data_IF_876814915291
#
_entry.id   IF_876814915291
#
_cell.length_a   1.000
_cell.length_b   1.000
_cell.length_c   1.000
_cell.angle_alpha   90.00
_cell.angle_beta   90.00
_cell.angle_gamma   90.00
#
_symmetry.space_group_name_H-M   'P 1'
#
loop_
_entity.id
_entity.type
_entity.pdbx_description
1 polymer ?
#
# COMPACT_ATOMS: atom_id res chain seq x y z
N UNK A 1 -25.10 -41.93 -35.17
CA UNK A 1 -23.56 -41.66 -35.71
C UNK A 1 -23.50 -41.08 -34.48
N UNK A 2 -22.75 -40.79 -33.84
CA UNK A 2 -22.46 -39.93 -32.23
C UNK A 2 -20.75 -39.72 -32.95
N UNK A 3 -20.18 -38.48 -33.01
CA UNK A 3 -18.37 -38.44 -32.75
C UNK A 3 -18.16 -38.22 -31.67
N UNK A 4 -17.36 -38.80 -31.50
CA UNK A 4 -16.31 -39.27 -30.50
C UNK A 4 -15.23 -37.88 -30.42
N UNK A 5 -15.72 -36.85 -29.84
CA UNK A 5 -14.76 -35.69 -29.31
C UNK A 5 -13.76 -36.32 -28.67
N UNK A 6 -12.63 -36.29 -29.30
CA UNK A 6 -11.06 -37.13 -28.19
C UNK A 6 -10.57 -35.85 -26.84
N UNK A 7 -10.78 -36.12 -25.98
CA UNK A 7 -9.73 -35.63 -24.84
C UNK A 7 -8.41 -35.49 -25.80
N UNK A 8 -8.32 -34.42 -26.31
CA UNK A 8 -6.93 -33.83 -26.80
C UNK A 8 -6.23 -33.01 -25.64
N UNK A 9 -5.36 -33.67 -24.89
CA UNK A 9 -4.21 -32.64 -24.21
C UNK A 9 -4.39 -31.66 -23.86
N UNK A 10 -4.49 -31.93 -22.27
CA UNK A 10 -3.23 -30.26 -21.35
C UNK A 10 -3.07 -30.88 -19.96
N UNK A 11 -2.55 -32.24 -20.05
CA UNK A 11 -1.48 -32.28 -18.98
C UNK A 11 -1.11 -31.16 -18.39
N UNK A 12 -1.63 -31.20 -16.95
CA UNK A 12 -0.89 -30.21 -16.03
C UNK A 12 -1.55 -28.76 -16.37
N UNK A 13 -2.83 -28.46 -16.10
CA UNK A 13 -3.54 -26.80 -15.86
C UNK A 13 -2.87 -26.52 -14.35
N UNK A 14 -1.96 -25.67 -14.41
CA UNK A 14 -1.73 -24.92 -13.28
C UNK A 14 -2.36 -23.82 -13.09
N UNK A 15 -3.58 -24.19 -12.01
CA UNK A 15 -4.58 -22.55 -12.16
C UNK A 15 -3.79 -21.87 -11.36
N UNK A 16 -3.76 -20.57 -11.88
CA UNK A 16 -3.46 -18.98 -11.10
C UNK A 16 -4.93 -18.34 -10.80
N UNK A 17 -4.81 -18.61 -9.63
CA UNK A 17 -5.34 -17.18 -8.81
C UNK A 17 -4.67 -15.77 -8.09
N UNK A 18 -4.87 -14.59 -8.52
CA UNK A 18 -4.39 -13.82 -7.83
C UNK A 18 -5.04 -13.21 -6.26
N UNK A 19 -4.87 -13.23 -5.16
CA UNK A 19 -5.07 -12.52 -4.00
C UNK A 19 -4.44 -10.91 -3.73
N UNK A 20 -5.15 -10.36 -3.79
CA UNK A 20 -5.04 -9.19 -3.74
C UNK A 20 -5.75 -8.80 -1.95
N UNK A 21 -4.14 -8.49 -1.37
CA UNK A 21 -3.88 -7.85 -0.09
C UNK A 21 -3.66 -6.14 0.01
N UNK A 22 -5.08 -5.57 0.31
CA UNK A 22 -5.57 -4.28 1.08
C UNK A 22 -4.11 -4.14 2.30
N UNK A 23 -3.00 -3.23 2.52
CA UNK A 23 -2.30 -3.64 3.10
C UNK A 23 -2.87 -2.17 4.40
N UNK A 24 -3.98 -2.93 5.03
CA UNK A 24 -4.84 -2.14 6.14
C UNK A 24 -4.03 -2.51 7.15
N UNK A 25 -3.83 -1.96 8.23
CA UNK A 25 -3.39 -2.78 8.98
C UNK A 25 -4.31 -3.51 10.16
N UNK A 26 -5.45 -4.14 9.74
CA UNK A 26 -6.57 -4.47 10.33
C UNK A 26 -6.53 -6.06 9.57
N UNK A 27 -6.35 -7.47 10.13
CA UNK A 27 -7.02 -8.66 9.42
C UNK A 27 -8.31 -8.74 8.75
N UNK A 28 -8.43 -8.30 7.78
CA UNK A 28 -9.34 -8.37 6.39
C UNK A 28 -9.75 -9.60 5.73
N UNK A 29 -10.58 -9.99 6.40
CA UNK A 29 -11.01 -11.52 5.41
C UNK A 29 -11.79 -11.80 4.35
N UNK A 30 -11.70 -10.13 3.95
CA UNK A 30 -12.40 -9.56 2.68
C UNK A 30 -11.80 -9.76 1.32
N UNK A 31 -10.09 -10.35 1.69
CA UNK A 31 -10.06 -10.20 0.22
C UNK A 31 -10.03 -11.15 -0.64
N UNK A 32 -10.50 -10.71 -2.24
CA UNK A 32 -10.84 -11.81 -3.11
C UNK A 32 -9.72 -12.39 -4.16
N UNK A 33 -10.11 -13.11 -4.82
CA UNK A 33 -8.99 -13.31 -5.88
C UNK A 33 -9.47 -12.93 -7.51
N UNK A 34 -8.42 -13.07 -7.90
CA UNK A 34 -8.59 -13.02 -9.46
C UNK A 34 -7.91 -13.58 -10.62
N UNK A 35 -9.18 -14.63 -11.02
CA UNK A 35 -10.85 -14.65 -11.33
C UNK A 35 -10.98 -14.73 -9.66
N UNK A 36 -12.21 -14.48 -9.53
CA UNK A 36 -13.31 -14.77 -8.22
C UNK A 36 -13.39 -16.10 -8.22
N UNK A 37 -13.81 -17.06 -9.34
CA UNK A 37 -14.53 -18.12 -9.36
C UNK A 37 -13.53 -18.80 -10.08
N UNK A 38 -13.13 -20.04 -9.73
CA UNK A 38 -12.14 -21.02 -10.25
C UNK A 38 -12.81 -21.37 -11.65
N UNK A 39 -12.10 -21.59 -12.47
CA UNK A 39 -12.16 -21.67 -14.05
C UNK A 39 -12.54 -23.47 -14.23
N UNK A 40 -13.29 -23.86 -13.13
CA UNK A 40 -13.73 -25.31 -13.24
C UNK A 40 -15.27 -25.95 -13.68
N UNK A 41 -15.19 -26.63 -14.89
CA UNK A 41 -16.73 -26.76 -15.65
C UNK A 41 -17.44 -27.43 -14.40
N UNK A 42 -18.58 -27.09 -14.57
CA UNK A 42 -19.76 -27.81 -13.90
C UNK A 42 -20.47 -26.72 -12.86
N UNK A 43 -21.35 -27.37 -12.13
CA UNK A 43 -21.87 -26.21 -10.92
C UNK A 43 -21.93 -27.04 -9.68
N UNK A 44 -20.82 -27.04 -8.80
CA UNK A 44 -21.11 -27.54 -7.59
C UNK A 44 -22.31 -27.14 -6.38
N UNK A 45 -23.12 -26.17 -6.36
CA UNK A 45 -24.11 -26.03 -5.99
C UNK A 45 -25.30 -26.86 -6.34
N UNK A 46 -25.61 -27.13 -7.87
CA UNK A 46 -26.66 -28.38 -8.17
C UNK A 46 -26.55 -29.23 -7.78
N UNK A 47 -24.35 -29.83 -7.51
CA UNK A 47 -24.17 -31.26 -7.42
C UNK A 47 -23.56 -31.50 -8.63
N UNK A 48 -23.66 -30.92 -9.49
CA UNK A 48 -23.26 -31.67 -10.75
C UNK A 48 -21.59 -32.57 -10.34
N UNK A 49 -20.74 -31.19 -9.78
CA UNK A 49 -19.22 -31.44 -9.43
C UNK A 49 -19.57 -31.42 -8.05
N UNK A 50 -18.23 -31.98 -7.17
CA UNK A 50 -17.50 -31.53 -6.00
C UNK A 50 -16.45 -31.24 -5.58
N UNK A 51 -16.30 -30.30 -5.08
CA UNK A 51 -14.49 -29.49 -5.14
C UNK A 51 -14.13 -29.62 -3.87
N UNK A 52 -12.78 -29.82 -3.56
CA UNK A 52 -12.44 -29.66 -2.02
C UNK A 52 -10.99 -29.37 -2.27
N UNK A 53 -10.24 -28.90 -1.35
CA UNK A 53 -8.95 -28.72 -1.29
C UNK A 53 -7.96 -29.41 -0.37
N UNK A 54 -6.82 -29.73 -0.66
CA UNK A 54 -5.76 -30.08 -0.28
C UNK A 54 -4.71 -29.12 0.03
N UNK A 55 -4.27 -29.26 0.87
CA UNK A 55 -3.19 -28.24 1.65
C UNK A 55 -1.93 -29.19 1.98
N UNK A 56 -0.82 -29.47 0.90
CA UNK A 56 0.18 -30.34 1.11
C UNK A 56 0.71 -30.11 2.37
N UNK A 57 0.92 -28.89 2.88
CA UNK A 57 1.96 -27.94 3.41
C UNK A 57 1.17 -27.12 4.68
N UNK A 58 0.93 -27.10 5.82
CA UNK A 58 0.44 -25.92 7.23
C UNK A 58 -1.20 -26.30 6.97
N UNK A 59 -1.84 -25.30 8.14
CA UNK A 59 -3.00 -25.40 7.85
C UNK A 59 -3.86 -24.58 6.83
N UNK A 60 -4.86 -25.39 6.27
CA UNK A 60 -5.99 -24.53 5.41
C UNK A 60 -6.02 -23.07 5.78
N UNK A 61 -5.59 -22.62 4.74
CA UNK A 61 -5.84 -20.68 4.10
C UNK A 61 -7.30 -20.68 3.86
N UNK A 62 -7.71 -21.40 3.05
CA UNK A 62 -9.06 -20.86 1.82
C UNK A 62 -10.23 -22.14 2.54
N UNK A 63 -10.69 -21.85 2.54
CA UNK A 63 -12.19 -22.49 2.34
C UNK A 63 -12.93 -21.94 0.89
N UNK A 64 -13.66 -23.10 0.76
CA UNK A 64 -14.72 -23.46 -0.95
C UNK A 64 -16.07 -22.76 -0.47
N UNK A 65 -16.36 -21.82 -1.29
CA UNK A 65 -17.92 -21.21 -1.28
C UNK A 65 -18.46 -21.38 -2.90
N UNK A 66 -18.78 -22.53 -3.28
CA UNK A 66 -19.21 -22.91 -4.76
C UNK A 66 -17.79 -23.54 -5.19
N UNK A 67 -17.48 -22.37 -6.37
CA UNK A 67 -16.39 -22.53 -6.39
C UNK A 67 -15.52 -21.09 -6.29
N UNK A 68 -15.97 -20.04 -5.77
CA UNK A 68 -14.71 -19.25 -4.71
C UNK A 68 -14.21 -19.57 -3.59
N UNK A 69 -13.09 -18.66 -3.83
CA UNK A 69 -11.97 -19.28 -2.74
C UNK A 69 -12.52 -18.14 -1.60
N UNK A 70 -12.71 -18.43 -0.51
CA UNK A 70 -12.70 -17.57 0.61
C UNK A 70 -11.30 -17.56 1.83
N UNK A 71 -10.68 -16.83 2.15
CA UNK A 71 -10.25 -17.02 2.85
C UNK A 71 -10.17 -17.06 4.53
N UNK A 72 -9.55 -18.26 5.13
CA UNK A 72 -10.23 -18.72 6.39
C UNK A 72 -9.26 -17.10 7.29
N UNK A 73 -8.61 -17.05 7.34
CA UNK A 73 -7.16 -16.46 7.96
C UNK A 73 -6.70 -14.84 6.94
N UNK A 74 -6.65 -14.04 7.50
CA UNK A 74 -6.58 -13.25 6.92
C UNK A 74 -4.67 -12.83 6.42
N UNK A 75 -4.49 -12.94 5.10
CA UNK A 75 -2.99 -13.38 4.93
C UNK A 75 -2.24 -11.71 5.26
N UNK A 76 -0.81 -11.91 6.43
CA UNK A 76 0.02 -11.10 5.99
C UNK A 76 1.13 -11.37 4.63
N UNK A 77 1.06 -11.03 3.85
CA UNK A 77 2.76 -11.14 3.01
C UNK A 77 3.71 -10.83 3.32
N UNK A 78 4.27 -10.06 4.68
CA UNK A 78 5.63 -9.27 4.53
C UNK A 78 5.98 -9.94 5.96
N UNK A 79 4.91 -10.30 6.56
CA UNK A 79 5.22 -10.97 8.31
C UNK A 79 5.61 -12.51 7.94
N UNK A 80 4.61 -13.07 6.89
CA UNK A 80 4.73 -14.70 6.86
C UNK A 80 5.83 -14.99 5.86
N UNK A 81 6.66 -13.97 5.07
CA UNK A 81 7.03 -14.24 3.50
C UNK A 81 6.56 -15.09 2.35
N UNK A 82 5.15 -14.47 2.53
CA UNK A 82 4.00 -14.84 1.33
C UNK A 82 4.47 -14.82 0.17
N UNK A 83 4.85 -15.54 -0.92
CA UNK A 83 4.58 -14.72 -2.61
C UNK A 83 3.68 -15.63 -3.16
N UNK A 84 3.40 -16.89 -2.54
CA UNK A 84 2.42 -17.50 -3.11
C UNK A 84 1.65 -19.04 -2.37
N UNK A 85 0.72 -19.51 -2.55
CA UNK A 85 0.07 -20.44 -1.39
C UNK A 85 -0.25 -21.68 -2.16
N UNK A 86 0.67 -22.70 -2.69
CA UNK A 86 -0.10 -23.81 -3.33
C UNK A 86 -0.83 -24.81 -2.64
N UNK A 87 -1.45 -25.90 -3.39
CA UNK A 87 -2.56 -26.49 -2.93
C UNK A 87 -3.13 -26.95 -3.96
N UNK A 88 -3.97 -28.63 -3.69
CA UNK A 88 -4.68 -29.36 -4.83
C UNK A 88 -6.30 -29.03 -4.39
N UNK A 89 -6.55 -28.95 -5.97
CA UNK A 89 -7.85 -28.83 -5.90
C UNK A 89 -8.46 -30.19 -6.49
N UNK A 90 -9.29 -31.01 -5.89
CA UNK A 90 -9.67 -31.96 -6.24
C UNK A 90 -11.31 -31.68 -6.88
N UNK A 91 -11.42 -32.34 -8.11
CA UNK A 91 -12.75 -32.18 -8.71
C UNK A 91 -13.37 -33.29 -9.07
N UNK A 92 -14.87 -33.70 -7.92
CA UNK A 92 -15.04 -34.82 -8.45
C UNK A 92 -16.24 -34.32 -9.31
N UNK A 93 -16.17 -35.70 -10.73
CA UNK A 93 -18.01 -35.45 -11.10
C UNK A 93 -18.67 -36.08 -10.71
N UNK A 94 -19.94 -36.26 -10.01
CA UNK A 94 -20.65 -36.82 -9.03
C UNK A 94 -21.54 -37.94 -10.18
N UNK A 95 -21.72 -37.73 -11.34
CA UNK A 95 -22.64 -38.22 -12.10
C UNK A 95 -21.75 -40.29 -12.39
N UNK A 96 -20.26 -39.49 -12.60
CA UNK A 96 -19.25 -40.62 -13.24
C UNK A 96 -18.37 -41.08 -12.45
N UNK A 97 -18.46 -40.22 -10.78
CA UNK A 97 -17.40 -40.80 -9.85
C UNK A 97 -16.25 -40.28 -10.33
N UNK A 98 -15.78 -39.52 -11.17
CA UNK A 98 -14.58 -39.36 -11.79
C UNK A 98 -13.98 -38.27 -10.87
N UNK A 99 -12.86 -38.68 -10.71
CA UNK A 99 -11.84 -37.76 -9.99
C UNK A 99 -10.51 -36.73 -10.62
N UNK A 100 -10.29 -35.89 -10.26
CA UNK A 100 -9.20 -35.18 -11.27
C UNK A 100 -8.30 -34.32 -10.09
N UNK A 101 -7.15 -34.25 -9.39
CA UNK A 101 -6.71 -33.33 -8.70
C UNK A 101 -5.92 -32.37 -9.50
N UNK A 102 -5.66 -31.28 -9.02
CA UNK A 102 -5.64 -30.03 -10.31
C UNK A 102 -4.17 -29.15 -9.23
N UNK A 103 -3.15 -28.57 -9.42
CA UNK A 103 -2.57 -27.72 -8.42
C UNK A 103 -2.84 -26.58 -9.06
N UNK A 104 -2.80 -26.05 -8.09
CA UNK A 104 -3.41 -24.33 -7.36
C UNK A 104 -2.41 -23.49 -7.37
N UNK A 105 -1.64 -22.64 -7.15
CA UNK A 105 -1.56 -21.42 -7.40
C UNK A 105 -1.59 -20.08 -6.84
N UNK A 106 -1.99 -19.63 -5.45
CA UNK A 106 -2.28 -18.62 -5.47
C UNK A 106 -1.58 -17.31 -5.05
N UNK A 107 -1.23 -16.71 -6.41
CA UNK A 107 -0.34 -15.41 -6.03
C UNK A 107 -0.83 -14.39 -5.05
N UNK A 108 0.30 -14.19 -4.04
CA UNK A 108 -0.30 -13.33 -2.93
C UNK A 108 0.57 -12.09 -3.44
N UNK A 109 -0.46 -10.77 -4.24
CA UNK A 109 -0.20 -9.18 -4.48
C UNK A 109 -0.09 -8.62 -3.36
N UNK A 110 1.28 -7.72 -3.48
CA UNK A 110 1.07 -6.97 -2.29
C UNK A 110 0.03 -5.17 -3.54
N UNK A 111 -0.80 -5.15 -2.74
CA UNK A 111 -1.42 -3.62 -3.31
C UNK A 111 -1.31 -2.47 -1.85
N UNK A 112 0.31 -2.23 -2.56
CA UNK A 112 0.48 -0.93 -1.32
C UNK A 112 -0.28 0.40 -1.73
N UNK A 113 -1.70 0.17 -0.38
CA UNK A 113 -2.35 1.40 -0.36
C UNK A 113 -2.29 1.79 1.02
N UNK A 114 -1.12 1.95 1.55
CA UNK A 114 -0.46 2.53 2.64
C UNK A 114 -0.72 4.26 2.90
N UNK A 115 -1.16 4.76 2.93
CA UNK A 115 -0.87 6.39 3.00
C UNK A 115 0.72 6.42 3.80
N UNK A 116 0.82 7.58 3.48
CA UNK A 116 2.25 7.70 3.78
C UNK A 116 2.35 8.47 5.30
N UNK A 117 2.88 7.41 6.00
CA UNK A 117 2.91 7.63 7.70
C UNK A 117 3.90 8.81 7.87
N UNK A 118 4.05 9.86 8.75
CA UNK A 118 4.90 10.38 9.27
C UNK A 118 5.19 10.09 10.75
N UNK A 119 6.52 10.11 10.93
CA UNK A 119 7.24 9.62 12.57
C UNK A 119 7.93 10.45 12.85
N UNK A 120 7.43 10.62 14.08
CA UNK A 120 7.81 12.07 15.24
C UNK A 120 7.61 13.08 15.20
N UNK A 121 6.29 12.84 15.14
CA UNK A 121 5.44 14.00 15.06
C UNK A 121 5.40 14.97 16.23
N UNK A 122 5.27 15.87 16.65
CA UNK A 122 5.32 17.19 15.74
C UNK A 122 6.83 17.57 15.42
N UNK A 123 6.91 18.07 14.08
CA UNK A 123 8.26 18.37 13.64
C UNK A 123 8.36 20.00 14.13
N UNK A 124 10.10 20.20 14.90
CA UNK A 124 10.17 21.26 15.21
C UNK A 124 11.43 21.41 14.98
N UNK A 125 12.10 22.32 14.26
CA UNK A 125 13.48 22.60 13.49
C UNK A 125 13.57 24.08 13.55
N UNK A 126 15.35 24.82 13.50
CA UNK A 126 15.64 25.99 13.52
C UNK A 126 15.94 25.87 11.99
N UNK A 127 16.02 27.39 11.62
CA UNK A 127 16.93 27.96 10.37
C UNK A 127 17.34 29.34 10.97
N UNK A 128 18.47 29.35 10.21
CA UNK A 128 19.04 30.70 10.48
C UNK A 128 18.53 31.61 9.21
N UNK A 129 18.56 32.89 9.71
CA UNK A 129 18.03 33.75 8.67
C UNK A 129 18.95 34.12 7.26
N UNK A 130 19.97 33.46 7.99
CA UNK A 130 21.33 33.72 6.66
C UNK A 130 21.16 32.79 5.89
N UNK A 131 20.60 31.79 5.70
CA UNK A 131 20.14 30.64 4.82
C UNK A 131 20.42 30.72 3.58
N UNK A 132 21.74 30.13 2.98
CA UNK A 132 21.18 30.37 1.76
C UNK A 132 20.16 30.18 0.66
N UNK A 133 19.51 31.15 -0.37
CA UNK A 133 18.86 30.74 -0.86
C UNK A 133 19.11 30.39 -2.39
N UNK A 134 18.55 29.21 -2.87
CA UNK A 134 19.03 28.54 -4.01
C UNK A 134 18.93 29.72 -5.27
N UNK A 135 19.83 29.99 -6.04
CA UNK A 135 19.64 31.23 -7.04
C UNK A 135 19.84 32.30 -6.98
N UNK A 136 19.76 33.06 -5.40
CA UNK A 136 19.99 34.34 -5.16
C UNK A 136 21.60 34.06 -4.47
N UNK A 137 22.67 34.87 -4.69
CA UNK A 137 23.68 35.74 -4.40
C UNK A 137 23.07 36.77 -3.73
N UNK A 138 22.33 37.18 -2.47
CA UNK A 138 22.15 38.42 -1.96
C UNK A 138 22.96 38.39 -0.52
N UNK A 139 23.80 39.51 -0.81
CA UNK A 139 24.64 40.66 0.27
C UNK A 139 23.86 40.58 2.13
N UNK A 140 24.59 39.99 2.82
CA UNK A 140 23.84 40.25 4.13
C UNK A 140 24.39 41.86 4.41
N UNK A 141 22.55 42.25 4.69
CA UNK A 141 22.53 43.98 5.20
C UNK A 141 22.21 43.32 6.38
N UNK A 142 23.04 43.42 7.34
CA UNK A 142 23.45 43.31 8.58
C UNK A 142 22.71 44.64 9.30
N UNK A 143 21.15 44.63 9.95
CA UNK A 143 20.46 45.70 10.62
C UNK A 143 20.23 45.57 11.86
N UNK A 144 21.01 45.27 12.22
CA UNK A 144 20.91 45.01 14.29
C UNK A 144 19.75 45.59 14.90
N UNK A 145 18.58 45.71 15.10
CA UNK A 145 17.67 45.82 15.52
C UNK A 145 17.06 45.11 17.07
N UNK A 146 17.81 45.27 17.83
CA UNK A 146 16.72 45.52 19.10
C UNK A 146 15.50 44.61 20.02
N UNK A 147 15.74 43.46 21.00
CA UNK A 147 14.88 42.89 21.48
C UNK A 147 13.85 43.29 21.64
N UNK A 148 12.58 43.20 21.38
CA UNK A 148 11.43 43.41 22.25
C UNK A 148 10.51 42.48 22.26
N UNK A 149 10.29 42.09 23.49
CA UNK A 149 9.31 40.99 24.32
C UNK A 149 7.91 41.02 23.73
N UNK A 150 7.74 41.11 22.68
CA UNK A 150 6.22 41.57 22.18
C UNK A 150 5.55 40.21 21.39
N UNK A 151 4.22 39.97 21.75
CA UNK A 151 3.39 38.61 20.69
C UNK A 151 4.89 38.05 19.59
N UNK A 152 4.85 36.64 19.83
CA UNK A 152 5.66 36.16 18.84
C UNK A 152 4.92 36.28 17.70
N UNK A 153 5.84 36.19 16.54
CA UNK A 153 5.50 37.04 15.18
C UNK A 153 5.27 35.64 14.44
N UNK A 154 3.92 35.32 14.14
CA UNK A 154 4.00 33.66 13.53
C UNK A 154 3.20 33.90 11.96
N UNK A 155 3.91 33.10 10.90
CA UNK A 155 3.76 33.15 9.57
C UNK A 155 3.08 32.20 9.07
N UNK A 156 2.31 32.24 7.84
CA UNK A 156 2.80 30.86 7.06
C UNK A 156 3.59 30.37 6.11
N UNK A 157 4.89 29.18 6.23
CA UNK A 157 5.75 29.18 5.57
C UNK A 157 5.84 28.86 4.01
N UNK A 158 4.51 28.88 3.45
CA UNK A 158 4.59 28.87 2.41
C UNK A 158 5.11 29.52 1.13
N UNK A 159 5.78 28.87 0.16
CA UNK A 159 6.38 30.21 -0.97
C UNK A 159 8.07 30.22 -0.06
N UNK A 160 8.13 30.03 1.65
CA UNK A 160 9.43 30.66 1.76
C UNK A 160 9.99 29.01 1.73
N UNK A 161 9.80 27.89 2.07
CA UNK A 161 10.18 26.31 2.26
C UNK A 161 9.73 25.91 1.24
N UNK A 162 10.29 25.21 0.37
CA UNK A 162 10.37 24.02 -0.33
C UNK A 162 11.01 22.31 -0.52
N UNK A 163 10.20 21.45 -1.00
CA UNK A 163 10.73 20.18 -1.00
C UNK A 163 11.39 20.00 -2.65
N UNK A 164 12.53 19.82 -2.54
CA UNK A 164 13.23 19.84 -3.90
C UNK A 164 13.18 18.50 -4.73
N UNK A 165 13.89 17.53 -4.02
CA UNK A 165 13.41 16.33 -4.22
C UNK A 165 12.46 15.30 -2.98
N UNK A 166 11.20 15.22 -3.17
CA UNK A 166 9.99 15.00 -3.11
C UNK A 166 10.28 13.31 -2.31
N UNK A 167 10.88 12.49 -2.86
CA UNK A 167 11.40 11.17 -2.23
C UNK A 167 12.39 11.18 -0.96
N UNK A 168 12.83 12.62 -0.84
CA UNK A 168 14.15 12.60 0.33
C UNK A 168 13.44 13.35 1.37
N UNK A 169 12.39 14.29 0.82
CA UNK A 169 11.93 14.31 2.49
C UNK A 169 12.20 15.47 2.83
N UNK A 170 13.42 16.41 2.30
CA UNK A 170 14.28 17.32 2.56
C UNK A 170 13.44 19.08 2.37
N UNK A 171 13.43 19.63 3.35
CA UNK A 171 12.76 20.72 3.49
C UNK A 171 14.20 21.41 2.98
N UNK A 172 13.81 22.84 2.16
CA UNK A 172 14.69 23.86 2.16
C UNK A 172 14.72 25.09 2.11
N UNK A 173 15.12 26.61 2.30
CA UNK A 173 14.81 27.45 2.18
C UNK A 173 14.61 28.39 0.76
N UNK A 174 13.84 28.78 0.71
CA UNK A 174 13.26 29.35 -0.76
C UNK A 174 13.43 30.54 -1.06
N UNK A 175 13.01 31.72 0.25
CA UNK A 175 13.23 33.06 0.02
C UNK A 175 13.88 33.66 1.26
N UNK A 176 14.34 34.88 1.16
CA UNK A 176 15.07 35.18 2.03
C UNK A 176 14.17 35.54 3.76
N UNK A 177 14.65 35.10 4.76
CA UNK A 177 14.46 34.90 5.91
C UNK A 177 14.38 36.39 6.88
N UNK A 178 13.64 36.89 7.97
CA UNK A 178 13.91 38.21 8.32
C UNK A 178 13.13 37.93 9.75
N UNK A 179 14.17 37.73 10.83
CA UNK A 179 13.72 37.24 11.92
C UNK A 179 12.82 38.48 13.02
N UNK A 180 13.66 39.86 12.31
CA UNK A 180 12.59 40.71 13.20
C UNK A 180 11.12 41.00 12.94
N UNK A 181 10.82 40.32 11.59
CA UNK A 181 9.73 40.58 10.94
C UNK A 181 8.87 39.72 11.34
N UNK A 182 9.25 38.40 11.27
CA UNK A 182 8.80 36.57 11.58
C UNK A 182 9.71 36.05 12.00
N UNK A 183 9.16 35.04 13.35
CA UNK A 183 9.97 35.12 14.18
C UNK A 183 9.61 33.46 14.28
N UNK A 184 8.38 32.87 13.69
CA UNK A 184 7.77 31.61 13.53
C UNK A 184 7.22 31.73 12.05
N UNK A 185 7.87 30.04 11.35
CA UNK A 185 6.88 30.21 10.15
C UNK A 185 5.90 28.60 10.33
N UNK A 186 5.04 28.19 10.78
CA UNK A 186 4.11 27.06 9.99
C UNK A 186 4.26 26.30 8.96
N UNK A 187 4.31 25.61 9.00
CA UNK A 187 4.60 24.96 7.16
C UNK A 187 3.62 23.07 7.32
N UNK A 188 2.40 23.70 6.24
CA UNK A 188 2.20 21.88 6.23
C UNK A 188 2.92 21.35 4.91
N UNK A 189 3.30 19.84 5.32
CA UNK A 189 4.07 19.16 4.66
C UNK A 189 2.65 18.27 3.71
N UNK A 190 2.49 17.61 2.45
CA UNK A 190 1.80 16.69 2.69
C UNK A 190 2.42 15.29 1.48
N UNK A 191 2.07 14.48 2.10
CA UNK A 191 2.31 13.05 1.44
C UNK A 191 1.75 12.43 0.55
N UNK A 192 1.57 12.23 -0.73
CA UNK A 192 0.80 11.38 -1.11
C UNK A 192 1.34 9.89 -1.64
N UNK A 193 0.50 8.81 -1.73
CA UNK A 193 0.49 7.90 -2.52
C UNK A 193 0.21 8.01 -3.85
N UNK A 194 1.23 7.50 -5.37
CA UNK A 194 0.39 7.40 -6.25
C UNK A 194 -0.96 7.02 -6.35
N UNK A 195 -1.39 6.35 -5.84
CA UNK A 195 -2.68 5.21 -6.02
C UNK A 195 -3.61 5.86 -4.87
N UNK A 196 -3.98 7.29 -4.44
CA UNK A 196 -5.04 7.65 -3.70
C UNK A 196 -4.98 7.52 -2.57
N UNK A 197 -4.32 7.87 -1.49
CA UNK A 197 -4.42 8.86 -0.18
C UNK A 197 -3.71 9.47 0.24
N UNK A 198 -4.11 10.66 0.71
CA UNK A 198 -3.38 12.27 0.88
C UNK A 198 -3.15 11.77 2.46
N UNK A 199 -2.09 11.91 2.98
CA UNK A 199 -1.97 12.31 5.01
C UNK A 199 -1.51 13.51 4.63
N UNK A 200 -2.34 14.36 5.46
CA UNK A 200 -1.47 16.00 5.44
C UNK A 200 -0.96 16.32 6.87
N UNK A 201 -0.27 16.65 7.07
CA UNK A 201 0.98 16.71 8.27
C UNK A 201 1.22 18.43 8.47
N UNK A 202 0.77 18.95 9.41
CA UNK A 202 1.04 20.29 9.74
C UNK A 202 2.29 20.32 10.40
N UNK A 203 3.30 20.31 10.32
CA UNK A 203 4.34 21.09 10.93
C UNK A 203 4.45 22.03 11.73
N UNK A 204 4.33 21.76 13.12
CA UNK A 204 3.35 23.06 13.84
C UNK A 204 4.50 23.79 13.97
N UNK A 205 5.80 24.06 14.22
CA UNK A 205 6.90 24.99 14.50
C UNK A 205 8.60 24.95 13.78
N UNK A 206 8.51 26.05 12.86
CA UNK A 206 9.97 26.27 12.02
C UNK A 206 9.93 27.41 13.54
N UNK A 207 11.70 27.39 14.13
CA UNK A 207 11.74 28.40 14.74
C UNK A 207 12.78 29.59 13.88
N UNK A 208 12.94 30.77 13.61
CA UNK A 208 14.09 30.86 13.11
C UNK A 208 15.19 31.49 14.51
N UNK A 209 16.44 31.69 14.10
CA UNK A 209 17.49 31.94 14.75
C UNK A 209 17.96 32.91 14.24
#
# INVERSE_FOLDING_TARGET
>A
MIPRGGWGVLSTLLLFALLQQHVSAKPEVSQSTTPEELPVVGDPFSGEIGLSLNFPRGPAKFALNGKRLQLLQPLDRDKDNLSHIIFQLACTVRATQKKRAIPVIVRVSDINDNAPQFIGTPYHTTVSEYSVVPGNDIESSTEKASDTNGPTKVADGYGFFVINLPHQGQITVNRSLDYERTQRYLVTVVASTCIIETDKINLQHLLML
#
